data_IF_916126547725
#
_entry.id   IF_916126547725
#
_cell.length_a   1.000
_cell.length_b   1.000
_cell.length_c   1.000
_cell.angle_alpha   90.00
_cell.angle_beta   90.00
_cell.angle_gamma   90.00
#
_symmetry.space_group_name_H-M   'P 1'
#
loop_
_entity.id
_entity.type
_entity.pdbx_description
1 polymer ?
#
# COMPACT_ATOMS: atom_id res chain seq x y z
N UNK A 1 19.14 -37.42 56.03
CA UNK A 1 18.31 -37.28 54.75
C UNK A 1 17.55 -36.49 54.67
N UNK A 2 18.10 -35.07 54.50
CA UNK A 2 17.02 -33.86 54.71
C UNK A 2 17.32 -32.74 53.46
N UNK A 3 18.39 -33.20 52.40
CA UNK A 3 18.72 -32.04 51.90
C UNK A 3 18.08 -32.46 49.98
N UNK A 4 17.21 -33.70 50.49
CA UNK A 4 16.82 -33.97 48.96
C UNK A 4 15.15 -33.76 49.14
N UNK A 5 14.82 -33.17 49.59
CA UNK A 5 13.15 -32.77 49.91
C UNK A 5 13.14 -31.56 49.12
N UNK A 6 13.93 -30.15 49.49
CA UNK A 6 13.86 -28.63 49.54
C UNK A 6 14.13 -28.75 48.28
N UNK A 7 14.97 -29.55 47.03
CA UNK A 7 14.88 -29.10 45.47
C UNK A 7 13.39 -29.28 44.77
N UNK A 8 12.82 -30.29 45.13
CA UNK A 8 11.66 -30.89 44.56
C UNK A 8 10.64 -29.64 44.30
N UNK A 9 10.36 -28.96 45.70
CA UNK A 9 9.45 -28.10 46.19
C UNK A 9 9.56 -26.45 45.09
N UNK A 10 10.85 -26.36 45.09
CA UNK A 10 11.02 -25.12 44.44
C UNK A 10 10.58 -25.09 42.90
N UNK A 11 10.80 -26.62 42.33
CA UNK A 11 10.72 -26.42 40.73
C UNK A 11 9.87 -26.46 40.49
N UNK A 12 8.46 -26.70 41.08
CA UNK A 12 6.87 -27.45 40.88
C UNK A 12 6.55 -25.81 40.68
N UNK A 13 6.70 -24.87 40.92
CA UNK A 13 6.16 -23.41 41.37
C UNK A 13 6.40 -22.90 40.39
N UNK A 14 7.70 -23.05 39.10
CA UNK A 14 8.24 -22.15 38.34
C UNK A 14 7.53 -22.46 37.31
N UNK A 15 6.73 -23.94 36.73
CA UNK A 15 6.23 -24.39 35.99
C UNK A 15 5.21 -23.87 35.21
N UNK A 16 4.26 -23.45 36.18
CA UNK A 16 2.48 -22.95 36.38
C UNK A 16 2.62 -21.57 35.62
N UNK A 17 3.50 -20.48 35.23
CA UNK A 17 3.64 -19.34 35.17
C UNK A 17 4.17 -18.96 33.37
N UNK A 18 4.63 -20.01 33.14
CA UNK A 18 4.76 -19.91 31.67
C UNK A 18 3.44 -20.31 30.32
N UNK A 19 2.53 -20.42 31.22
CA UNK A 19 1.57 -20.61 30.10
C UNK A 19 0.25 -19.91 29.95
N UNK A 20 0.11 -18.72 30.98
CA UNK A 20 -1.04 -17.64 31.11
C UNK A 20 -0.97 -16.42 29.86
N UNK A 21 -0.07 -16.07 29.69
CA UNK A 21 0.96 -14.94 28.90
C UNK A 21 0.29 -15.36 27.54
N UNK A 22 0.19 -16.62 27.08
CA UNK A 22 -0.17 -16.91 25.28
C UNK A 22 -1.83 -16.45 24.48
N UNK A 23 -2.66 -16.29 25.56
CA UNK A 23 -4.00 -16.31 24.98
C UNK A 23 -4.33 -14.67 24.86
N UNK A 24 -4.13 -13.75 25.61
CA UNK A 24 -4.83 -12.42 25.31
C UNK A 24 -4.68 -11.72 24.86
N UNK A 25 -3.63 -11.55 23.93
CA UNK A 25 -3.37 -10.95 22.94
C UNK A 25 -3.30 -11.35 21.55
N UNK A 26 -4.23 -11.78 20.97
CA UNK A 26 -5.01 -12.26 19.67
C UNK A 26 -5.52 -10.74 18.83
N UNK A 27 -4.37 -9.74 18.87
CA UNK A 27 -4.38 -8.45 18.10
C UNK A 27 -4.92 -9.19 16.86
N UNK A 28 -6.12 -8.87 16.57
CA UNK A 28 -7.35 -8.65 15.16
C UNK A 28 -6.39 -7.86 14.28
N UNK A 29 -5.67 -8.46 13.52
CA UNK A 29 -5.37 -7.71 12.15
C UNK A 29 -6.29 -6.66 11.80
N UNK A 30 -5.78 -5.01 12.19
CA UNK A 30 -6.65 -3.93 11.29
C UNK A 30 -6.18 -3.97 9.52
N UNK A 31 -6.88 -3.23 8.76
CA UNK A 31 -7.19 -3.30 7.72
C UNK A 31 -5.99 -1.97 7.96
N UNK A 32 -4.95 -1.79 6.80
CA UNK A 32 -3.72 -1.04 6.58
C UNK A 32 -4.36 -0.12 5.26
N UNK A 33 -5.03 0.04 4.80
CA UNK A 33 -5.36 1.15 4.05
C UNK A 33 -6.40 1.95 4.00
N UNK A 34 -5.76 3.70 4.10
CA UNK A 34 -6.57 4.88 4.60
C UNK A 34 -6.52 5.65 3.45
N UNK A 35 -7.48 6.47 3.90
CA UNK A 35 -7.25 7.99 2.97
C UNK A 35 -6.07 8.73 3.20
N UNK A 36 -5.18 8.77 1.94
CA UNK A 36 -4.17 10.08 1.97
C UNK A 36 -4.78 11.49 0.90
N UNK A 37 -4.13 12.11 2.01
CA UNK A 37 -4.73 13.53 1.92
C UNK A 37 -4.91 14.45 0.26
N UNK A 38 -2.73 14.03 0.52
CA UNK A 38 -1.91 14.42 -0.78
C UNK A 38 -1.28 15.71 -0.76
N UNK A 39 -2.20 16.64 -0.21
CA UNK A 39 -2.10 18.05 0.02
C UNK A 39 -2.30 18.91 -1.93
N UNK A 40 -1.70 19.96 -1.87
CA UNK A 40 -1.70 20.49 -3.30
C UNK A 40 -1.35 19.90 -4.26
N UNK A 41 0.14 19.00 -4.06
CA UNK A 41 0.71 18.34 -5.13
C UNK A 41 -0.07 17.29 -5.91
N UNK A 42 -1.04 16.88 -5.28
CA UNK A 42 -2.01 15.75 -5.67
C UNK A 42 -3.11 16.34 -5.79
N UNK A 43 -4.19 15.98 -7.06
CA UNK A 43 -5.92 16.47 -7.28
C UNK A 43 -6.32 14.76 -7.54
N UNK A 44 -7.49 15.04 -8.26
CA UNK A 44 -8.46 13.88 -8.53
C UNK A 44 -9.08 13.03 -7.43
N UNK A 45 -8.93 11.86 -7.41
CA UNK A 45 -9.91 10.86 -7.29
C UNK A 45 -8.72 10.59 -5.34
N UNK A 46 -10.15 10.27 -4.48
CA UNK A 46 -9.41 9.68 -3.09
C UNK A 46 -8.40 8.66 -3.07
N UNK A 47 -7.35 9.32 -2.42
CA UNK A 47 -6.15 8.51 -3.04
C UNK A 47 -6.26 6.93 -1.25
N UNK A 48 -6.85 5.91 -1.70
CA UNK A 48 -6.75 4.93 -0.84
C UNK A 48 -5.59 4.16 -0.87
N UNK A 49 -4.59 4.16 0.53
CA UNK A 49 -3.19 3.41 0.13
C UNK A 49 -3.45 2.96 1.20
N UNK A 50 -2.52 1.48 1.02
CA UNK A 50 -1.92 1.27 2.19
C UNK A 50 -1.04 1.65 3.12
N UNK A 51 -0.59 2.21 4.22
CA UNK A 51 0.39 2.67 4.97
C UNK A 51 1.73 2.84 5.09
N UNK A 52 1.96 1.26 4.50
CA UNK A 52 3.43 1.07 3.85
C UNK A 52 3.77 2.20 2.64
N UNK A 53 3.04 2.17 1.77
CA UNK A 53 2.81 2.93 0.01
C UNK A 53 2.98 4.40 0.76
N UNK A 54 2.62 5.13 1.65
CA UNK A 54 2.29 6.62 2.38
C UNK A 54 3.66 7.23 2.15
N UNK A 55 4.63 6.71 2.70
CA UNK A 55 6.30 7.25 2.81
C UNK A 55 6.52 7.31 1.41
N UNK A 56 6.38 6.66 0.47
CA UNK A 56 6.09 6.77 -1.50
C UNK A 56 5.68 7.73 -2.19
N UNK A 57 4.14 7.72 -1.29
CA UNK A 57 3.37 8.80 -1.94
C UNK A 57 4.09 10.15 -1.79
N UNK A 58 4.53 10.50 -0.23
CA UNK A 58 5.10 11.62 0.12
C UNK A 58 6.46 12.14 -0.51
N UNK A 59 7.19 10.88 -1.37
CA UNK A 59 8.30 11.06 -2.14
C UNK A 59 7.41 11.61 -3.63
N UNK A 60 6.55 11.09 -3.71
CA UNK A 60 5.95 10.85 -4.97
C UNK A 60 5.19 12.89 -5.34
N UNK A 61 5.20 13.33 -4.41
CA UNK A 61 4.74 14.51 -3.43
C UNK A 61 5.49 15.39 -3.63
N UNK A 62 6.69 15.49 -3.03
CA UNK A 62 7.87 15.86 -3.01
C UNK A 62 8.62 16.13 -4.45
N UNK A 63 8.63 15.10 -5.09
CA UNK A 63 9.15 15.30 -6.66
C UNK A 63 8.14 15.93 -7.55
N UNK A 64 7.01 15.96 -7.28
CA UNK A 64 6.04 16.99 -8.08
C UNK A 64 6.17 18.45 -8.16
N UNK A 65 6.34 18.58 -7.03
CA UNK A 65 6.61 20.01 -6.39
C UNK A 65 8.21 20.42 -7.12
N UNK A 66 8.83 19.38 -7.01
CA UNK A 66 10.13 20.18 -7.56
C UNK A 66 10.00 20.22 -9.14
N UNK A 67 9.60 19.45 -9.65
CA UNK A 67 9.25 19.52 -11.25
C UNK A 67 8.17 20.54 -11.86
N UNK A 68 7.09 21.20 -10.79
CA UNK A 68 6.02 22.21 -11.32
C UNK A 68 5.25 21.07 -11.69
N UNK A 69 5.12 20.13 -11.38
CA UNK A 69 3.76 19.19 -11.80
C UNK A 69 2.89 18.94 -10.68
N UNK A 70 1.85 18.66 -10.74
CA UNK A 70 0.83 17.58 -10.33
C UNK A 70 -0.12 16.47 -10.48
N UNK A 71 0.39 15.94 -9.42
CA UNK A 71 -0.36 14.40 -10.11
C UNK A 71 -2.03 13.83 -9.65
N UNK A 72 -2.44 13.79 -10.85
CA UNK A 72 -3.61 13.90 -11.03
C UNK A 72 -4.15 12.34 -10.61
N UNK A 73 -4.83 12.03 -9.26
CA UNK A 73 -5.22 10.55 -9.24
C UNK A 73 -6.26 10.14 -10.18
N UNK A 74 -6.18 9.18 -10.76
CA UNK A 74 -7.15 8.63 -11.74
C UNK A 74 -7.82 7.45 -11.09
N UNK A 75 -6.84 6.53 -10.32
CA UNK A 75 -7.63 5.38 -9.82
C UNK A 75 -6.24 4.84 -8.61
N UNK A 76 -6.81 4.28 -7.54
CA UNK A 76 -6.10 4.30 -6.49
C UNK A 76 -7.15 2.59 -5.63
N UNK A 77 -6.54 2.07 -4.52
CA UNK A 77 -7.40 0.75 -4.12
C UNK A 77 -8.77 1.67 -3.94
N UNK A 78 -9.34 0.22 -4.80
CA UNK A 78 -10.68 -0.08 -4.66
C UNK A 78 -11.35 -1.32 -4.11
N UNK A 79 -12.14 -1.41 -3.30
CA UNK A 79 -12.43 -2.64 -2.92
C UNK A 79 -13.67 -3.04 -3.81
N UNK A 80 -13.04 -4.94 -4.27
CA UNK A 80 -13.59 -5.92 -4.56
C UNK A 80 -15.07 -6.42 -4.21
N UNK A 81 -16.14 -6.50 -5.16
CA UNK A 81 -17.23 -6.90 -4.53
C UNK A 81 -17.14 -8.23 -3.63
N UNK A 82 -16.31 -9.64 -4.29
CA UNK A 82 -15.63 -10.24 -3.82
C UNK A 82 -14.52 -10.59 -3.17
N UNK A 83 -13.71 -11.13 -2.24
CA UNK A 83 -12.29 -11.01 -2.32
C UNK A 83 -11.52 -11.44 -3.45
N UNK A 84 -12.49 -12.90 -3.74
CA UNK A 84 -11.47 -13.68 -4.85
C UNK A 84 -12.15 -13.00 -6.44
N UNK A 85 -12.68 -12.12 -6.23
CA UNK A 85 -12.73 -11.60 -8.07
C UNK A 85 -10.99 -11.67 -8.67
N UNK A 86 -11.53 -11.87 -10.16
CA UNK A 86 -9.99 -12.50 -10.54
C UNK A 86 -9.31 -10.84 -10.89
N UNK A 87 -8.17 -10.35 -10.72
CA UNK A 87 -7.67 -9.35 -11.27
C UNK A 87 -6.25 -9.51 -11.41
N UNK A 88 -5.98 -8.96 -12.77
CA UNK A 88 -4.93 -8.86 -13.55
C UNK A 88 -3.23 -8.65 -12.85
N UNK A 89 -2.46 -8.84 -13.01
CA UNK A 89 -0.80 -9.29 -12.18
C UNK A 89 -0.64 -7.72 -12.04
N UNK A 90 -0.60 -7.33 -13.62
CA UNK A 90 -0.53 -5.51 -13.48
C UNK A 90 -1.26 -4.72 -12.13
N UNK A 91 -2.34 -5.34 -12.25
CA UNK A 91 -3.80 -4.31 -11.01
C UNK A 91 -3.44 -4.70 -9.89
N UNK A 92 -2.57 -5.73 -9.86
CA UNK A 92 -2.19 -5.70 -7.86
C UNK A 92 -1.39 -4.95 -7.42
N UNK A 93 -0.99 -4.33 -7.85
CA UNK A 93 -0.60 -3.18 -6.92
C UNK A 93 -1.82 -2.29 -6.73
N UNK A 94 -3.06 -1.84 -7.17
CA UNK A 94 -3.86 -1.26 -6.84
C UNK A 94 -4.42 -1.79 -5.52
N UNK A 95 -4.63 -3.20 -6.34
CA UNK A 95 -5.65 -3.73 -5.31
C UNK A 95 -5.30 -4.34 -3.55
N UNK A 96 -3.86 -3.90 -3.77
CA UNK A 96 -3.08 -4.10 -2.35
C UNK A 96 -3.12 -2.71 -1.81
N UNK A 97 -3.43 -2.12 -2.68
CA UNK A 97 -3.34 -0.34 -2.35
C UNK A 97 -1.83 0.24 -2.21
N UNK A 98 -1.12 -0.36 -2.87
CA UNK A 98 0.42 0.18 -3.00
C UNK A 98 0.52 0.74 -4.44
N UNK A 99 -0.21 1.10 -4.90
CA UNK A 99 -0.32 1.66 -6.50
C UNK A 99 -1.23 2.71 -6.38
N UNK A 100 -1.30 3.57 -7.77
CA UNK A 100 -2.14 4.50 -8.24
C UNK A 100 -2.04 4.73 -9.55
N UNK A 101 -2.83 4.52 -10.45
CA UNK A 101 -3.02 5.42 -11.47
C UNK A 101 -2.78 6.56 -11.64
N UNK A 102 -2.26 7.48 -12.34
CA UNK A 102 -2.15 8.98 -12.38
C UNK A 102 -1.91 9.78 -13.91
N UNK A 103 -2.08 10.96 -14.03
CA UNK A 103 -2.44 11.78 -15.09
C UNK A 103 -1.17 13.11 -14.36
N UNK A 104 -0.51 13.74 -14.93
CA UNK A 104 0.61 14.87 -14.52
C UNK A 104 -0.28 16.17 -14.88
N UNK A 105 -0.21 17.17 -14.45
CA UNK A 105 -1.00 18.19 -14.56
C UNK A 105 -0.18 19.27 -14.12
N UNK A 106 -0.37 20.53 -14.94
CA UNK A 106 0.42 21.60 -14.30
C UNK A 106 -0.33 21.90 -12.94
N UNK A 107 0.62 23.52 -12.53
CA UNK A 107 0.14 23.83 -11.39
C UNK A 107 -1.12 24.67 -11.13
N UNK A 108 -1.79 24.60 -12.56
CA UNK A 108 -3.23 25.56 -12.65
C UNK A 108 -4.38 24.50 -13.00
N UNK A 109 -3.67 23.25 -13.05
CA UNK A 109 -4.66 22.20 -13.10
C UNK A 109 -4.72 22.02 -15.24
N UNK A 110 -4.11 22.39 -15.99
CA UNK A 110 -4.09 22.06 -17.27
C UNK A 110 -3.13 20.32 -17.13
N UNK A 111 -3.92 19.49 -18.51
CA UNK A 111 -2.91 18.41 -18.57
C UNK A 111 -1.97 18.16 -18.82
N UNK A 112 -0.93 17.81 -18.83
CA UNK A 112 0.76 18.19 -19.23
C UNK A 112 0.94 16.78 -20.14
N UNK A 113 0.39 16.18 -19.29
CA UNK A 113 0.56 14.23 -19.82
C UNK A 113 -0.42 13.87 -19.27
N UNK A 114 -1.21 12.89 -20.23
CA UNK A 114 -1.91 11.83 -19.54
C UNK A 114 -1.77 10.42 -19.81
N UNK A 115 -2.18 9.44 -19.69
CA UNK A 115 -2.09 7.57 -19.81
C UNK A 115 -1.54 7.80 -21.57
N UNK A 116 -1.99 9.09 -22.73
CA UNK A 116 -1.89 8.34 -23.99
C UNK A 116 -0.30 8.89 -24.51
N UNK A 117 0.17 10.60 -24.11
CA UNK A 117 0.99 10.33 -23.81
C UNK A 117 2.49 9.63 -23.14
N UNK A 118 1.82 9.28 -21.98
CA UNK A 118 2.93 7.78 -21.29
C UNK A 118 2.73 6.68 -22.08
N UNK A 119 1.68 6.07 -22.72
CA UNK A 119 2.04 5.28 -23.89
C UNK A 119 3.02 5.59 -25.36
N UNK A 120 2.56 6.58 -25.35
CA UNK A 120 3.41 7.10 -26.81
C UNK A 120 5.18 7.14 -26.61
N UNK A 121 5.24 7.26 -25.17
CA UNK A 121 6.63 7.62 -24.43
C UNK A 121 6.82 9.03 -24.91
N UNK A 122 5.72 9.85 -25.53
CA UNK A 122 5.54 11.12 -25.59
C UNK A 122 6.22 11.98 -24.06
N UNK A 123 5.80 11.36 -22.89
CA UNK A 123 6.23 11.99 -21.65
C UNK A 123 7.88 12.73 -21.29
N UNK A 124 9.20 11.56 -22.53
CA UNK A 124 10.43 11.81 -22.15
C UNK A 124 10.80 13.28 -23.01
N UNK A 125 9.54 13.56 -23.99
CA UNK A 125 9.89 14.90 -24.87
C UNK A 125 9.59 16.42 -24.25
N UNK A 126 8.95 16.12 -22.81
CA UNK A 126 8.12 17.31 -21.90
C UNK A 126 8.70 16.92 -20.69
N UNK A 127 9.72 18.10 -21.03
CA UNK A 127 10.69 18.43 -19.74
C UNK A 127 10.29 18.54 -18.51
N UNK A 128 8.81 18.98 -17.91
CA UNK A 128 8.53 18.61 -16.95
C UNK A 128 8.22 16.98 -16.08
N UNK A 129 7.39 16.50 -17.49
CA UNK A 129 7.18 15.33 -17.29
C UNK A 129 8.27 14.20 -17.16
N UNK A 130 9.47 14.42 -18.16
CA UNK A 130 10.76 13.38 -17.87
C UNK A 130 11.22 13.68 -16.24
N UNK A 131 11.45 15.27 -15.78
CA UNK A 131 11.84 15.66 -14.62
C UNK A 131 11.02 14.69 -13.64
N UNK A 132 9.74 14.22 -13.57
CA UNK A 132 8.87 14.03 -12.74
C UNK A 132 9.30 12.58 -12.62
N UNK A 133 9.27 12.02 -13.97
CA UNK A 133 9.38 10.06 -13.94
C UNK A 133 10.77 9.83 -13.37
N UNK A 134 12.00 10.61 -14.25
CA UNK A 134 13.44 10.24 -13.39
C UNK A 134 13.42 10.32 -12.48
N UNK A 135 12.76 11.59 -11.49
CA UNK A 135 13.10 11.61 -10.15
C UNK A 135 12.50 10.78 -9.25
N UNK A 136 10.92 10.10 -9.45
CA UNK A 136 10.24 9.62 -8.82
C UNK A 136 10.92 8.15 -8.39
N UNK A 137 11.40 7.58 -10.00
CA UNK A 137 12.34 6.46 -10.09
C UNK A 137 13.20 6.36 -8.98
N UNK A 138 14.32 7.26 -8.76
CA UNK A 138 15.41 7.42 -8.48
C UNK A 138 14.94 7.73 -6.66
N UNK A 139 14.05 7.42 -6.31
CA UNK A 139 12.98 7.95 -5.01
C UNK A 139 12.56 6.30 -4.60
N UNK A 140 13.33 5.40 -5.44
CA UNK A 140 12.42 4.05 -5.58
C UNK A 140 11.30 3.69 -5.63
N UNK A 141 10.23 4.87 -6.43
CA UNK A 141 8.81 4.64 -6.73
C UNK A 141 9.06 3.84 -7.81
N UNK A 142 8.57 2.51 -8.53
CA UNK A 142 8.15 2.00 -9.58
C UNK A 142 7.35 2.75 -10.65
N UNK A 143 7.65 3.43 -12.29
CA UNK A 143 6.56 3.84 -12.92
C UNK A 143 6.37 2.38 -13.72
N UNK A 144 5.36 2.25 -14.11
CA UNK A 144 5.38 0.97 -14.86
C UNK A 144 4.17 1.74 -16.31
N UNK A 145 4.20 1.44 -17.25
CA UNK A 145 3.20 1.70 -18.71
C UNK A 145 2.17 1.63 -18.32
N UNK A 146 0.94 1.98 -18.95
CA UNK A 146 0.90 3.44 -19.27
C UNK A 146 1.20 5.03 -17.85
N UNK A 147 0.74 4.30 -16.89
CA UNK A 147 0.30 5.10 -16.37
C UNK A 147 0.43 4.95 -14.45
N UNK A 148 1.25 3.63 -13.62
CA UNK A 148 0.99 3.35 -12.58
C UNK A 148 2.24 3.22 -11.98
N UNK A 149 2.10 4.38 -10.88
CA UNK A 149 3.00 4.31 -9.96
C UNK A 149 3.21 3.22 -8.26
N UNK A 150 4.19 2.91 -8.22
CA UNK A 150 3.75 1.67 -7.13
C UNK A 150 5.32 1.41 -6.85
N UNK A 151 5.21 1.22 -5.56
CA UNK A 151 6.64 0.19 -4.79
C UNK A 151 7.44 -0.52 -4.96
N UNK A 152 6.83 -1.19 -6.29
CA UNK A 152 7.25 -2.81 -7.01
C UNK A 152 7.13 -3.78 -5.46
N UNK A 153 6.82 -3.80 -4.54
CA UNK A 153 6.61 -5.00 -3.81
C UNK A 153 5.86 -5.76 -4.39
N UNK A 154 4.60 -5.66 -5.25
CA UNK A 154 4.03 -6.90 -5.79
C UNK A 154 4.32 -7.59 -6.70
N UNK A 155 6.00 -6.76 -7.21
CA UNK A 155 6.99 -7.93 -8.15
C UNK A 155 7.65 -8.58 -7.84
N UNK A 156 7.80 -8.81 -6.13
CA UNK A 156 8.63 -9.62 -5.83
C UNK A 156 8.15 -11.02 -4.79
N UNK A 157 6.83 -10.99 -5.26
CA UNK A 157 5.91 -12.06 -4.46
C UNK A 157 5.93 -12.77 -5.50
N UNK A 158 5.26 -14.25 -5.03
CA UNK A 158 4.47 -15.32 -5.96
C UNK A 158 3.57 -14.76 -6.40
N UNK A 159 2.66 -15.52 -7.25
CA UNK A 159 1.41 -15.63 -7.77
C UNK A 159 0.15 -15.72 -6.55
N UNK A 160 1.11 -16.84 -5.57
CA UNK A 160 -0.10 -17.13 -4.47
C UNK A 160 0.09 -16.83 -3.47
N UNK A 161 1.72 -15.83 -3.32
CA UNK A 161 1.50 -14.84 -2.27
C UNK A 161 0.84 -13.29 -2.73
N UNK A 162 0.54 -13.33 -3.73
CA UNK A 162 0.03 -11.80 -4.24
C UNK A 162 -1.77 -12.15 -3.91
N UNK A 163 -1.90 -13.52 -4.99
CA UNK A 163 -3.03 -13.42 -4.07
C UNK A 163 -3.82 -13.90 -3.10
N UNK A 164 -3.03 -14.73 -2.27
CA UNK A 164 -3.10 -14.37 -0.98
C UNK A 164 -3.49 -13.05 -0.02
N UNK A 165 -2.62 -12.00 -0.14
CA UNK A 165 -2.50 -10.81 -0.18
C UNK A 165 -3.54 -10.44 -0.37
N UNK A 166 -4.07 -9.89 -1.71
CA UNK A 166 -4.89 -9.28 -1.97
C UNK A 166 -6.49 -10.07 -1.17
N UNK A 167 -6.49 -11.17 -1.44
CA UNK A 167 -8.09 -12.02 -0.44
C UNK A 167 -7.88 -11.44 0.76
N UNK A 168 -6.64 -11.55 1.61
CA UNK A 168 -6.84 -10.99 2.71
C UNK A 168 -6.77 -8.90 3.12
N UNK A 169 -6.49 -8.15 2.05
CA UNK A 169 -6.26 -7.04 2.53
C UNK A 169 -8.11 -6.54 2.10
N UNK A 170 -8.76 -7.39 1.08
CA UNK A 170 -9.87 -6.93 0.58
C UNK A 170 -10.97 -7.42 1.55
N UNK A 171 -10.60 -8.50 2.40
CA UNK A 171 -11.60 -8.97 3.35
C UNK A 171 -11.52 -7.91 4.60
N UNK A 172 -9.88 -7.93 5.33
CA UNK A 172 -9.81 -7.15 6.65
C UNK A 172 -10.42 -5.04 6.25
N UNK A 173 -10.06 -4.69 5.40
CA UNK A 173 -10.68 -4.20 4.39
C UNK A 173 -12.40 -3.80 4.15
N UNK A 174 -13.03 -4.28 4.42
CA UNK A 174 -14.62 -4.54 4.32
C UNK A 174 -14.95 -3.69 5.16
N UNK A 175 -16.03 -2.95 4.43
CA UNK A 175 -16.82 -1.85 5.61
C UNK A 175 -17.29 -3.04 6.24
N UNK A 176 -17.34 -2.18 7.91
CA UNK A 176 -18.12 -3.61 9.34
C UNK A 176 -19.44 -3.45 8.78
N UNK A 177 -20.04 -4.64 8.52
CA UNK A 177 -21.26 -5.09 8.66
C UNK A 177 -21.59 -4.69 10.18
N UNK A 178 -22.79 -3.97 10.46
CA UNK A 178 -22.91 -3.65 11.67
C UNK A 178 -23.69 -4.79 12.43
N UNK A 179 -22.91 -5.88 12.24
CA UNK A 179 -24.47 -7.07 13.09
C UNK A 179 -23.01 -8.26 12.94
N UNK A 180 -22.24 -8.40 13.02
CA UNK A 180 -21.34 -9.64 13.09
C UNK A 180 -20.64 -9.49 14.72
N UNK A 181 -21.51 -9.71 15.32
CA UNK A 181 -20.96 -9.84 16.87
C UNK A 181 -19.76 -10.86 17.24
N UNK A 182 -18.91 -10.42 17.34
CA UNK A 182 -17.77 -11.48 17.62
C UNK A 182 -17.91 -11.79 19.29
#
# INVERSE_FOLDING_TARGET
MYKLIVIISILTTSILITSINGFLFSRKEKCQISEYKGGKDFSGEKIMANKSFIPYLKSVGAVAKGCKVRVHVTDSYKQLKTPTEYVLASQMPLALGRGIHFDLQSPKGSTVCNKLCMTTGSWKTFPETACFIDNVQKKGVRFTEPNLLHDGYASTLTTSDLEALKVAAQKLCAPKTKNTKC
#
